data_IF_090853801194
#
_entry.id   IF_090853801194
#
_cell.length_a   1.000
_cell.length_b   1.000
_cell.length_c   1.000
_cell.angle_alpha   90.00
_cell.angle_beta   90.00
_cell.angle_gamma   90.00
#
_symmetry.space_group_name_H-M   'P 1'
#
loop_
_entity.id
_entity.type
_entity.pdbx_description
1 polymer ?
#
# COMPACT_ATOMS: atom_id res chain seq x y z
N UNK A 1 2.51 2.16 -13.32
CA UNK A 1 2.05 1.52 -12.10
C UNK A 1 3.15 1.35 -11.38
N UNK A 2 3.34 1.63 -10.09
CA UNK A 2 4.70 2.01 -9.31
C UNK A 2 4.43 0.81 -7.88
N UNK A 3 5.14 -0.73 -8.72
CA UNK A 3 4.85 -1.38 -7.19
C UNK A 3 5.84 -1.53 -6.08
N UNK A 4 6.73 -0.72 -5.88
CA UNK A 4 7.80 -0.55 -4.47
C UNK A 4 8.26 1.23 -4.74
N UNK A 5 9.11 1.64 -4.03
CA UNK A 5 9.73 2.30 -3.38
C UNK A 5 10.13 3.85 -3.89
N UNK A 6 10.22 3.41 -5.85
CA UNK A 6 10.14 4.51 -6.60
C UNK A 6 8.91 5.92 -6.86
N UNK A 7 7.90 4.69 -5.84
CA UNK A 7 6.49 6.41 -6.25
C UNK A 7 6.85 7.78 -5.80
N UNK A 8 7.45 8.41 -4.76
CA UNK A 8 8.07 9.48 -5.12
C UNK A 8 8.70 10.09 -6.18
N UNK A 9 9.53 9.17 -6.69
CA UNK A 9 10.63 9.39 -8.33
C UNK A 9 9.49 9.87 -9.35
N UNK A 10 8.72 9.29 -8.94
CA UNK A 10 7.85 9.14 -10.31
C UNK A 10 6.49 10.50 -10.00
N UNK A 11 6.54 10.27 -8.94
CA UNK A 11 5.24 11.30 -8.46
C UNK A 11 5.53 12.61 -8.53
N UNK A 12 7.35 13.33 -8.62
CA UNK A 12 7.99 14.55 -8.81
C UNK A 12 8.25 14.46 -10.16
N UNK A 13 8.91 13.36 -11.35
CA UNK A 13 8.98 13.48 -12.31
C UNK A 13 7.55 13.73 -13.17
N UNK A 14 6.31 13.47 -12.76
CA UNK A 14 4.95 13.80 -12.99
C UNK A 14 4.75 15.22 -12.73
N UNK A 15 5.11 16.73 -11.79
CA UNK A 15 4.78 17.41 -11.25
C UNK A 15 6.07 18.60 -12.19
N UNK A 16 7.08 18.14 -12.61
CA UNK A 16 8.16 18.42 -13.29
C UNK A 16 7.85 18.84 -14.65
N UNK A 17 7.45 17.72 -15.38
CA UNK A 17 7.16 16.96 -16.78
C UNK A 17 5.73 18.06 -17.06
N UNK A 18 4.54 17.97 -16.17
CA UNK A 18 3.29 19.24 -16.61
C UNK A 18 2.83 18.27 -17.69
N UNK A 19 3.25 16.92 -18.21
CA UNK A 19 2.48 16.43 -19.57
C UNK A 19 1.26 17.05 -19.79
N UNK A 20 1.04 17.11 -21.02
CA UNK A 20 -0.40 17.78 -21.70
C UNK A 20 -1.50 16.22 -21.57
N UNK A 21 -1.13 15.12 -21.11
CA UNK A 21 -1.93 14.07 -20.71
C UNK A 21 -1.22 13.19 -19.41
N UNK A 22 -1.75 13.31 -18.75
CA UNK A 22 -1.63 13.26 -17.11
C UNK A 22 -1.92 11.50 -17.79
N UNK A 23 -0.92 10.22 -17.22
CA UNK A 23 -0.83 9.00 -17.41
C UNK A 23 -1.61 8.57 -16.07
N UNK A 24 -2.05 7.45 -16.16
CA UNK A 24 -2.29 6.39 -15.08
C UNK A 24 -1.45 5.97 -14.13
N UNK A 25 -1.41 6.66 -12.59
CA UNK A 25 -0.94 6.65 -11.69
C UNK A 25 -0.78 5.66 -10.76
N UNK A 26 -0.78 4.51 -10.48
CA UNK A 26 -1.16 3.22 -9.72
C UNK A 26 -0.04 2.96 -9.03
N UNK A 27 0.04 2.72 -7.55
CA UNK A 27 0.88 2.26 -6.08
C UNK A 27 0.86 1.31 -5.35
N UNK A 28 1.58 0.53 -4.98
CA UNK A 28 1.11 0.13 -3.57
C UNK A 28 1.36 0.92 -2.15
N UNK A 29 0.64 0.52 -1.14
CA UNK A 29 0.48 0.81 0.30
C UNK A 29 -0.10 2.29 0.35
N UNK A 30 -0.61 2.31 1.49
CA UNK A 30 -1.41 3.42 1.63
C UNK A 30 -0.53 4.28 3.03
N UNK A 31 0.60 5.11 2.69
CA UNK A 31 1.43 5.46 3.32
C UNK A 31 1.06 7.17 3.51
N UNK A 32 1.29 8.30 4.31
CA UNK A 32 0.90 9.86 4.55
C UNK A 32 1.02 10.43 2.75
N UNK A 33 2.48 9.89 2.16
CA UNK A 33 2.61 10.42 0.41
C UNK A 33 1.85 9.91 0.16
N UNK A 34 1.78 8.70 -0.48
CA UNK A 34 0.09 8.18 -1.37
C UNK A 34 -1.26 8.72 -1.01
N UNK A 35 -0.90 9.07 0.03
CA UNK A 35 -3.02 9.58 0.22
C UNK A 35 -2.48 11.00 -0.14
N UNK A 36 -1.50 11.87 0.11
CA UNK A 36 -1.38 13.25 -0.43
C UNK A 36 -1.45 13.41 -2.10
N UNK A 37 -0.60 12.29 -2.37
CA UNK A 37 -0.71 11.81 -4.20
C UNK A 37 -2.01 11.48 -4.35
N UNK A 38 -3.05 10.62 -3.91
CA UNK A 38 -4.35 10.33 -3.97
C UNK A 38 -5.26 11.86 -4.18
N UNK A 39 -4.88 13.17 -2.92
CA UNK A 39 -6.12 13.84 -2.27
C UNK A 39 -5.70 15.20 -3.68
N UNK A 40 -4.20 15.01 -4.03
CA UNK A 40 -4.14 16.34 -5.26
C UNK A 40 -4.26 15.36 -6.00
N UNK A 41 -5.43 14.87 -6.75
CA UNK A 41 -5.29 14.38 -8.30
C UNK A 41 -3.94 13.65 -8.78
N UNK A 42 -2.70 13.54 -8.04
CA UNK A 42 -1.86 12.92 -8.52
C UNK A 42 -1.68 11.93 -9.06
N UNK A 43 -2.16 10.91 -8.04
CA UNK A 43 -2.29 9.24 -7.93
C UNK A 43 -3.46 9.26 -8.31
N UNK A 44 -4.00 8.28 -9.03
CA UNK A 44 -5.02 7.25 -9.33
C UNK A 44 -5.79 6.25 -8.81
N UNK A 45 -5.02 5.20 -7.95
CA UNK A 45 -5.15 4.28 -7.11
C UNK A 45 -3.88 4.01 -6.96
N UNK A 46 -4.27 3.94 -4.98
CA UNK A 46 -3.20 2.98 -4.37
C UNK A 46 -4.46 1.38 -4.15
N UNK A 47 -3.45 0.38 -4.28
CA UNK A 47 -3.62 -1.07 -4.04
C UNK A 47 -2.78 -1.31 -2.48
N UNK A 48 -3.58 -1.06 -1.70
CA UNK A 48 -3.28 -1.31 0.04
C UNK A 48 -2.99 -3.27 0.41
N UNK A 49 -2.57 -3.45 0.83
CA UNK A 49 -2.41 -4.62 1.68
C UNK A 49 -2.21 -4.20 3.08
N UNK A 50 -3.07 -5.11 3.99
CA UNK A 50 -2.97 -4.44 5.45
C UNK A 50 -1.42 -4.79 6.26
N UNK A 51 -0.53 -4.02 5.91
CA UNK A 51 0.64 -4.44 6.10
C UNK A 51 1.03 -4.45 7.92
N UNK A 52 0.03 -4.28 8.70
CA UNK A 52 -0.29 -4.75 10.28
C UNK A 52 -0.58 -6.19 10.30
N UNK A 53 -1.96 -6.67 9.61
CA UNK A 53 -1.92 -7.70 9.66
C UNK A 53 -0.62 -8.99 9.06
N UNK A 54 -0.11 -8.57 8.29
CA UNK A 54 1.13 -8.92 8.00
C UNK A 54 2.00 -9.33 8.85
N UNK A 55 2.38 -8.34 9.49
CA UNK A 55 3.46 -8.14 10.45
C UNK A 55 3.11 -9.35 11.76
N UNK A 56 1.60 -8.60 12.01
CA UNK A 56 1.21 -9.67 13.50
C UNK A 56 0.95 -10.57 13.42
N UNK A 57 0.93 -11.28 11.67
CA UNK A 57 0.61 -12.63 11.86
C UNK A 57 1.70 -13.60 11.56
N UNK A 58 3.07 -12.60 11.21
CA UNK A 58 4.67 -13.15 10.88
C UNK A 58 4.90 -13.04 11.95
N UNK A 59 4.56 -12.14 13.29
CA UNK A 59 5.53 -12.09 14.80
C UNK A 59 4.61 -13.42 15.59
N UNK A 60 3.87 -13.59 15.33
CA UNK A 60 3.14 -14.40 15.59
C UNK A 60 3.41 -15.98 15.42
N UNK A 61 3.57 -16.49 14.30
CA UNK A 61 4.32 -17.39 14.01
C UNK A 61 5.82 -17.82 13.73
N UNK A 62 5.93 -16.64 14.20
CA UNK A 62 7.80 -16.69 14.36
C UNK A 62 8.28 -17.24 15.78
N UNK A 63 7.45 -16.29 16.79
CA UNK A 63 6.94 -16.82 18.59
C UNK A 63 6.22 -18.54 18.48
N UNK A 64 5.19 -18.62 17.76
CA UNK A 64 4.74 -20.11 17.95
C UNK A 64 5.98 -20.96 17.62
N UNK A 65 6.52 -20.83 16.58
CA UNK A 65 7.41 -21.60 16.25
C UNK A 65 8.97 -22.14 16.97
N UNK A 66 9.05 -20.86 17.96
CA UNK A 66 10.15 -21.38 18.99
C UNK A 66 9.28 -21.84 20.21
N UNK A 67 7.92 -21.84 20.56
CA UNK A 67 7.32 -22.14 21.53
C UNK A 67 6.80 -22.89 21.62
N UNK A 68 6.23 -23.62 20.72
CA UNK A 68 5.46 -24.94 20.21
C UNK A 68 5.80 -25.56 19.10
N UNK A 69 5.61 -27.13 18.77
CA UNK A 69 5.69 -27.75 17.96
C UNK A 69 3.77 -27.82 17.18
N UNK A 70 2.91 -26.95 18.17
CA UNK A 70 1.61 -27.38 17.69
C UNK A 70 0.98 -27.07 16.08
N UNK A 71 0.73 -26.86 15.42
CA UNK A 71 0.47 -27.05 14.31
C UNK A 71 -0.03 -25.35 13.83
N UNK A 72 0.52 -24.53 12.96
CA UNK A 72 0.44 -23.38 12.65
C UNK A 72 -1.24 -22.84 12.74
N UNK A 73 -1.36 -21.51 13.46
CA UNK A 73 -2.36 -20.89 13.46
C UNK A 73 -2.88 -20.88 11.65
N UNK A 74 -4.03 -20.69 11.21
CA UNK A 74 -4.93 -20.70 10.12
C UNK A 74 -4.12 -19.09 9.63
N UNK A 75 -3.88 -18.94 8.69
CA UNK A 75 -3.78 -17.55 7.85
C UNK A 75 -4.85 -17.16 7.88
N UNK A 76 -5.05 -15.90 8.18
CA UNK A 76 -6.09 -14.49 7.73
C UNK A 76 -5.22 -14.22 6.42
N UNK A 77 -6.81 -14.00 5.40
CA UNK A 77 -6.36 -13.71 4.02
C UNK A 77 -6.10 -12.14 3.91
N UNK A 78 -4.98 -11.72 3.22
CA UNK A 78 -4.93 -10.39 3.15
C UNK A 78 -5.59 -9.95 2.19
N UNK A 79 -6.58 -9.28 2.13
CA UNK A 79 -7.36 -8.74 1.39
C UNK A 79 -6.29 -7.58 1.17
N UNK A 80 -6.45 -7.25 -0.82
CA UNK A 80 -5.78 -6.44 -1.19
C UNK A 80 -7.37 -5.37 -1.51
N UNK A 81 -7.04 -4.26 -0.64
CA UNK A 81 -8.05 -2.95 -1.00
C UNK A 81 -7.48 -2.14 -2.04
N UNK A 82 -8.72 -1.45 -2.98
CA UNK A 82 -8.36 -0.26 -4.07
C UNK A 82 -8.96 0.91 -3.16
N UNK A 83 -7.57 1.63 -2.83
CA UNK A 83 -8.20 2.62 -2.67
C UNK A 83 -8.02 4.19 -3.72
N UNK A 84 -9.32 4.84 -4.07
CA UNK A 84 -9.42 5.87 -4.54
C UNK A 84 -9.17 7.05 -4.09
N UNK A 85 -9.14 8.42 -4.32
CA UNK A 85 -9.41 9.74 -3.64
C UNK A 85 -10.81 9.74 -2.78
N UNK A 86 -11.84 8.97 -3.78
CA UNK A 86 -13.33 9.25 -3.28
C UNK A 86 -13.50 8.04 -2.03
N UNK A 87 -12.70 7.61 -1.64
CA UNK A 87 -13.01 6.22 -0.73
C UNK A 87 -11.96 6.54 0.27
N UNK A 88 -10.86 7.34 0.35
CA UNK A 88 -9.78 7.75 1.22
C UNK A 88 -9.80 7.64 2.67
N UNK A 89 -9.84 6.38 2.99
CA UNK A 89 -10.41 6.61 4.99
C UNK A 89 -9.79 7.98 5.86
N UNK A 90 -10.51 8.52 6.32
CA UNK A 90 -10.56 9.23 7.29
C UNK A 90 -9.73 9.21 8.34
N UNK A 91 -8.90 9.88 8.68
CA UNK A 91 -8.42 9.40 10.32
C UNK A 91 -8.84 9.58 11.25
#
# INVERSE_FOLDING_TARGET
YCVGAGRSGVAKALLEAKPQRKPVFICHDLTRATRGYLVDDLLDVVIDQNARLIAEQSVIRLLGSIASSAPYLTRKFIEPRLVFKENVPVQ
#
